data_IF_100004351357
#
_entry.id   IF_100004351357
#
_cell.length_a   1.000
_cell.length_b   1.000
_cell.length_c   1.000
_cell.angle_alpha   90.00
_cell.angle_beta   90.00
_cell.angle_gamma   90.00
#
_symmetry.space_group_name_H-M   'P 1'
#
loop_
_entity.id
_entity.type
_entity.pdbx_description
1 polymer ?
#
# COMPACT_ATOMS: atom_id res chain seq x y z
N UNK A 1 44.07 8.88 -22.68
CA UNK A 1 42.78 8.34 -21.82
C UNK A 1 42.15 7.49 -22.48
N UNK A 2 41.50 6.03 -22.75
CA UNK A 2 41.09 5.69 -23.34
C UNK A 2 39.69 5.46 -23.08
N UNK A 3 38.46 5.82 -23.54
CA UNK A 3 37.02 5.57 -22.89
C UNK A 3 35.99 4.57 -23.50
N UNK A 4 35.57 3.57 -22.88
CA UNK A 4 35.02 2.52 -23.77
C UNK A 4 33.53 3.16 -23.47
N UNK A 5 32.52 3.54 -23.99
CA UNK A 5 31.48 3.74 -24.28
C UNK A 5 30.59 3.14 -25.43
N UNK A 6 29.12 2.18 -24.28
CA UNK A 6 28.25 1.57 -24.72
C UNK A 6 27.05 1.26 -24.50
N UNK A 7 25.83 1.61 -25.70
CA UNK A 7 24.65 1.62 -24.73
C UNK A 7 24.08 0.77 -24.34
N UNK A 8 23.62 0.94 -23.34
CA UNK A 8 22.81 0.02 -22.49
C UNK A 8 21.20 -0.38 -23.26
N UNK A 9 20.94 -1.66 -23.50
CA UNK A 9 19.80 -1.85 -24.19
C UNK A 9 19.50 -3.27 -23.37
N UNK A 10 19.80 -3.00 -22.24
CA UNK A 10 19.13 -4.17 -20.80
C UNK A 10 17.90 -3.97 -20.49
N UNK A 11 17.16 -5.18 -20.38
CA UNK A 11 15.94 -5.26 -19.24
C UNK A 11 16.55 -5.07 -18.15
N UNK A 12 15.72 -4.65 -17.13
CA UNK A 12 15.59 -4.76 -15.49
C UNK A 12 16.32 -5.73 -15.12
N UNK A 13 17.62 -5.31 -14.33
CA UNK A 13 17.99 -6.67 -13.76
C UNK A 13 19.72 -6.33 -13.36
N UNK A 14 19.86 -7.47 -12.79
CA UNK A 14 21.49 -7.52 -12.64
C UNK A 14 22.09 -8.73 -13.05
N UNK A 15 23.09 -7.37 -14.14
CA UNK A 15 24.35 -8.23 -15.17
C UNK A 15 25.78 -8.68 -14.35
N UNK A 16 26.54 -9.42 -14.61
CA UNK A 16 27.82 -9.62 -14.38
C UNK A 16 28.60 -9.16 -16.04
N UNK A 17 29.16 -7.92 -16.13
CA UNK A 17 29.61 -7.50 -17.19
C UNK A 17 31.13 -7.61 -17.35
N UNK A 18 31.68 -8.60 -17.99
CA UNK A 18 33.16 -8.91 -18.30
C UNK A 18 33.69 -8.13 -19.15
N UNK A 19 34.92 -7.74 -19.00
CA UNK A 19 35.56 -6.67 -19.82
C UNK A 19 36.66 -7.37 -19.94
N UNK A 20 37.49 -7.84 -21.40
CA UNK A 20 38.20 -8.42 -21.63
C UNK A 20 39.24 -7.35 -22.66
N UNK A 21 40.30 -7.26 -22.30
CA UNK A 21 41.30 -6.88 -22.72
C UNK A 21 42.56 -7.27 -23.39
N UNK A 22 42.96 -7.40 -24.80
CA UNK A 22 43.26 -8.55 -24.91
C UNK A 22 44.85 -7.67 -25.80
N UNK A 23 45.86 -7.90 -25.70
CA UNK A 23 47.34 -7.12 -26.45
C UNK A 23 47.28 -8.19 -27.64
N UNK A 24 46.96 -7.35 -28.85
CA UNK A 24 47.13 -7.63 -29.79
C UNK A 24 48.54 -8.50 -30.51
N UNK A 25 49.60 -7.81 -29.82
CA UNK A 25 50.99 -8.76 -30.18
C UNK A 25 51.50 -9.90 -29.62
N UNK A 26 50.72 -10.25 -28.56
CA UNK A 26 51.10 -11.23 -27.72
C UNK A 26 49.94 -11.99 -27.56
N UNK A 27 48.88 -11.71 -27.73
CA UNK A 27 48.04 -12.82 -27.98
C UNK A 27 47.42 -12.78 -26.04
N UNK A 28 48.33 -12.04 -25.49
CA UNK A 28 47.91 -11.68 -23.63
C UNK A 28 46.27 -11.16 -23.48
N UNK A 29 45.57 -11.97 -22.35
CA UNK A 29 44.54 -11.11 -22.26
C UNK A 29 44.04 -10.35 -20.97
N UNK A 30 44.00 -10.10 -19.83
CA UNK A 30 43.42 -9.58 -18.96
C UNK A 30 41.87 -9.39 -18.70
N UNK A 31 40.74 -10.14 -17.61
CA UNK A 31 39.51 -10.09 -17.52
C UNK A 31 39.43 -9.21 -16.25
N UNK A 32 38.41 -8.70 -16.59
CA UNK A 32 38.06 -7.73 -15.12
C UNK A 32 36.14 -7.28 -15.30
N UNK A 33 35.50 -7.92 -14.11
CA UNK A 33 34.39 -8.09 -13.86
C UNK A 33 33.63 -7.03 -13.02
N UNK A 34 32.26 -6.80 -13.45
CA UNK A 34 32.01 -5.45 -12.52
C UNK A 34 30.15 -5.78 -12.58
N UNK A 35 29.48 -5.51 -11.61
CA UNK A 35 28.09 -5.92 -11.68
C UNK A 35 27.73 -4.30 -12.38
N UNK A 36 26.22 -4.47 -12.99
CA UNK A 36 26.04 -3.70 -13.47
C UNK A 36 24.18 -3.60 -13.31
N UNK A 37 23.70 -3.19 -12.27
CA UNK A 37 22.25 -2.90 -12.25
C UNK A 37 21.39 -1.90 -13.08
N UNK A 38 20.69 -2.83 -13.86
CA UNK A 38 19.87 -1.69 -14.85
C UNK A 38 18.62 -1.86 -14.06
N UNK A 39 18.00 -0.51 -13.65
CA UNK A 39 16.79 -0.35 -12.79
C UNK A 39 15.69 0.49 -13.87
N UNK A 40 14.35 0.46 -14.10
CA UNK A 40 13.46 1.43 -14.15
C UNK A 40 13.51 2.67 -13.74
N UNK A 41 13.57 4.47 -14.42
CA UNK A 41 12.87 5.56 -13.97
C UNK A 41 12.20 5.50 -12.82
N UNK A 42 11.32 4.81 -12.49
CA UNK A 42 10.59 4.90 -11.83
C UNK A 42 10.37 3.67 -10.10
N UNK A 43 11.55 2.84 -10.08
CA UNK A 43 11.53 2.01 -9.20
C UNK A 43 12.57 2.67 -7.95
N UNK A 44 13.23 3.71 -7.87
CA UNK A 44 14.24 4.12 -6.33
C UNK A 44 13.57 5.53 -6.73
N UNK A 45 12.67 5.94 -5.70
CA UNK A 45 12.30 7.30 -5.72
C UNK A 45 10.64 7.50 -5.07
N UNK A 46 10.48 8.58 -4.91
CA UNK A 46 8.85 8.98 -4.11
C UNK A 46 8.00 8.99 -5.36
N UNK A 47 6.92 8.56 -5.30
CA UNK A 47 5.71 9.20 -5.63
C UNK A 47 4.85 9.97 -5.27
N UNK A 48 4.11 11.17 -5.68
CA UNK A 48 3.30 12.29 -5.18
C UNK A 48 2.46 12.26 -6.12
N UNK A 49 0.75 11.78 -5.18
CA UNK A 49 -0.07 11.97 -5.74
C UNK A 49 -0.53 13.57 -5.68
N UNK A 50 -1.03 13.95 -7.52
CA UNK A 50 -1.61 14.78 -7.27
C UNK A 50 -2.87 15.28 -7.97
N UNK A 51 -3.57 16.52 -7.66
CA UNK A 51 -4.40 16.96 -8.70
C UNK A 51 -4.38 18.00 -9.58
N UNK A 52 -4.34 17.81 -10.88
CA UNK A 52 -4.37 17.98 -12.00
C UNK A 52 -4.89 19.17 -12.29
N UNK A 53 -4.65 20.63 -12.92
CA UNK A 53 -5.64 21.89 -13.28
C UNK A 53 -6.99 21.70 -13.74
N UNK A 54 -6.98 20.30 -14.32
CA UNK A 54 -8.62 19.68 -15.13
C UNK A 54 -9.71 18.70 -13.70
N UNK A 55 -8.72 19.04 -12.67
CA UNK A 55 -9.65 18.43 -11.67
C UNK A 55 -9.67 17.08 -11.70
N UNK A 56 -8.61 16.18 -12.30
CA UNK A 56 -8.51 14.84 -12.36
C UNK A 56 -6.93 14.53 -11.84
N UNK A 57 -6.42 12.98 -11.28
CA UNK A 57 -5.21 12.66 -10.47
C UNK A 57 -4.36 12.26 -11.64
N UNK A 58 -2.81 12.33 -10.71
CA UNK A 58 -1.51 12.25 -11.58
C UNK A 58 -0.83 11.98 -10.31
N UNK A 59 0.53 11.72 -10.84
CA UNK A 59 1.85 11.95 -10.10
C UNK A 59 2.72 12.22 -10.32
N UNK A 60 3.12 12.80 -9.51
CA UNK A 60 4.92 13.23 -9.63
C UNK A 60 5.70 12.20 -9.16
N UNK A 61 7.23 11.94 -9.52
CA UNK A 61 7.76 10.45 -9.00
C UNK A 61 9.19 11.72 -9.57
N UNK A 62 9.72 11.75 -7.87
CA UNK A 62 11.01 12.16 -7.75
C UNK A 62 11.80 10.97 -7.57
N UNK A 63 12.96 10.81 -8.58
CA UNK A 63 13.76 10.06 -8.84
C UNK A 63 14.99 10.46 -7.03
N UNK A 64 15.40 9.43 -6.57
CA UNK A 64 16.27 10.52 -4.99
C UNK A 64 17.37 9.82 -5.83
N UNK A 65 18.20 8.52 -6.40
CA UNK A 65 19.14 8.98 -7.17
C UNK A 65 19.89 9.70 -7.94
N UNK A 66 18.55 10.19 -8.86
CA UNK A 66 19.44 11.75 -9.77
C UNK A 66 18.94 12.84 -9.44
N UNK A 67 18.43 13.15 -8.14
CA UNK A 67 17.63 14.41 -7.66
C UNK A 67 16.81 14.79 -8.66
N UNK A 68 15.85 14.45 -9.55
CA UNK A 68 15.08 14.59 -10.55
C UNK A 68 14.05 14.56 -10.07
N UNK A 69 12.84 15.38 -10.74
CA UNK A 69 11.50 15.24 -11.08
C UNK A 69 10.97 15.08 -12.23
N UNK A 70 10.35 14.06 -12.38
CA UNK A 70 9.37 13.94 -13.43
C UNK A 70 8.02 13.62 -13.14
N UNK A 71 7.44 14.70 -13.88
CA UNK A 71 5.99 15.22 -14.21
C UNK A 71 5.04 14.24 -14.72
N UNK A 72 3.76 14.19 -13.96
CA UNK A 72 2.71 13.86 -15.05
C UNK A 72 3.15 12.66 -15.23
N UNK A 73 3.40 11.65 -14.31
CA UNK A 73 4.06 10.61 -14.85
C UNK A 73 2.43 9.56 -15.60
N UNK A 74 1.39 9.63 -14.67
CA UNK A 74 0.62 8.99 -15.25
C UNK A 74 -0.08 9.54 -16.80
N UNK A 75 -0.68 10.34 -16.75
CA UNK A 75 -0.24 11.11 -18.24
C UNK A 75 0.58 11.19 -18.97
N UNK A 76 2.06 10.93 -18.32
CA UNK A 76 2.88 11.03 -19.60
C UNK A 76 3.04 9.68 -20.12
N UNK A 77 2.67 8.54 -19.58
CA UNK A 77 2.59 7.18 -20.27
C UNK A 77 1.36 6.47 -20.81
N UNK A 78 0.47 7.28 -19.99
CA UNK A 78 -1.00 6.58 -20.33
C UNK A 78 -1.94 7.73 -21.53
N UNK A 79 -1.16 8.86 -21.39
CA UNK A 79 -1.46 9.63 -22.54
C UNK A 79 -2.75 10.96 -22.22
N UNK A 80 -3.26 10.57 -20.72
CA UNK A 80 -4.17 11.26 -20.07
C UNK A 80 -3.97 11.28 -18.52
N UNK A 81 -4.30 11.91 -17.61
CA UNK A 81 -4.51 11.51 -16.47
C UNK A 81 -5.63 10.50 -15.89
N UNK A 82 -5.35 10.46 -14.67
CA UNK A 82 -6.22 9.11 -14.37
C UNK A 82 -7.86 9.98 -14.21
N UNK A 83 -8.87 9.50 -14.49
CA UNK A 83 -10.61 10.64 -14.08
C UNK A 83 -10.80 10.80 -12.92
N UNK A 84 -11.42 11.65 -11.76
CA UNK A 84 -11.31 12.38 -10.67
C UNK A 84 -10.52 13.09 -9.81
N UNK A 85 -10.60 13.10 -8.68
CA UNK A 85 -9.98 13.86 -8.04
C UNK A 85 -9.39 12.98 -7.05
N UNK A 86 -8.05 13.14 -6.69
CA UNK A 86 -7.12 11.74 -6.38
C UNK A 86 -7.47 11.80 -4.66
N UNK A 87 -7.41 10.59 -4.44
CA UNK A 87 -8.44 9.93 -3.40
C UNK A 87 -7.36 9.13 -2.17
N UNK A 88 -6.40 8.34 -2.81
CA UNK A 88 -5.26 7.50 -2.22
C UNK A 88 -4.29 6.73 -2.78
N UNK A 89 -3.47 6.61 -2.31
CA UNK A 89 -1.93 5.91 -2.61
C UNK A 89 -1.29 4.98 -2.13
N UNK A 90 -1.24 4.09 -2.77
CA UNK A 90 -0.70 2.43 -1.69
C UNK A 90 0.16 2.05 -2.38
N UNK A 91 1.37 1.46 -2.41
CA UNK A 91 2.53 0.52 -2.84
C UNK A 91 1.36 -1.08 -2.77
N UNK A 92 1.92 -1.58 -3.95
CA UNK A 92 1.41 -3.04 -4.11
C UNK A 92 2.69 -4.03 -4.37
N UNK A 93 2.76 -4.90 -3.47
CA UNK A 93 3.97 -5.60 -3.61
C UNK A 93 3.36 -7.12 -4.45
N UNK A 94 4.39 -8.02 -5.40
CA UNK A 94 4.19 -9.13 -5.55
C UNK A 94 2.57 -9.41 -5.88
N UNK A 95 2.05 -8.56 -6.80
CA UNK A 95 1.14 -8.78 -7.68
C UNK A 95 0.87 -9.49 -8.70
N UNK A 96 0.45 -10.63 -8.82
CA UNK A 96 0.30 -11.31 -10.01
C UNK A 96 -0.23 -10.83 -11.19
N UNK A 97 0.12 -11.06 -11.97
CA UNK A 97 -0.40 -10.41 -13.30
C UNK A 97 -0.26 -11.44 -14.66
N UNK A 98 -1.13 -11.55 -15.92
CA UNK A 98 -0.27 -11.61 -17.11
C UNK A 98 0.22 -10.87 -17.56
N UNK A 99 1.58 -11.46 -17.60
CA UNK A 99 2.51 -10.16 -18.88
C UNK A 99 1.89 -10.50 -20.31
N UNK A 100 1.46 -9.25 -21.05
CA UNK A 100 0.97 -9.11 -22.53
C UNK A 100 1.57 -9.48 -23.38
N UNK A 101 3.01 -9.35 -23.25
CA UNK A 101 4.10 -9.83 -23.66
C UNK A 101 4.86 -11.48 -24.32
N UNK A 102 4.33 -11.98 -23.22
CA UNK A 102 4.90 -13.23 -23.09
C UNK A 102 3.56 -14.06 -22.52
N UNK A 103 2.47 -13.49 -22.33
CA UNK A 103 1.42 -14.82 -22.10
C UNK A 103 1.52 -15.43 -20.56
N UNK A 104 2.56 -15.22 -19.99
CA UNK A 104 2.70 -15.46 -18.50
C UNK A 104 2.67 -15.02 -17.32
N UNK A 105 2.22 -16.17 -16.49
CA UNK A 105 1.87 -15.18 -14.89
C UNK A 105 3.38 -14.87 -14.79
N UNK A 106 3.40 -13.62 -14.03
CA UNK A 106 4.73 -13.25 -13.51
C UNK A 106 4.43 -11.81 -12.38
N UNK A 107 5.27 -11.50 -11.27
CA UNK A 107 5.05 -10.62 -10.35
C UNK A 107 5.78 -9.30 -10.84
N UNK A 108 4.21 -8.14 -10.51
CA UNK A 108 4.72 -6.59 -10.43
C UNK A 108 4.62 -6.22 -9.21
N UNK A 109 5.69 -4.97 -9.23
CA UNK A 109 5.36 -4.16 -8.23
C UNK A 109 4.85 -2.76 -8.25
N UNK A 110 3.99 -2.38 -7.95
CA UNK A 110 2.76 -1.57 -8.40
C UNK A 110 2.40 -0.34 -7.20
N UNK A 111 1.68 0.56 -8.49
CA UNK A 111 1.02 1.55 -7.12
C UNK A 111 -0.35 1.76 -7.64
N UNK A 112 -1.05 1.32 -6.16
CA UNK A 112 -2.54 1.59 -6.31
C UNK A 112 -2.73 3.37 -6.10
N UNK A 113 -3.61 3.48 -7.02
CA UNK A 113 -4.31 4.63 -7.15
C UNK A 113 -5.48 5.15 -7.12
N UNK A 114 -6.15 5.19 -6.40
CA UNK A 114 -7.85 5.86 -6.21
C UNK A 114 -7.74 7.24 -6.57
N UNK A 115 -9.01 7.42 -7.16
CA UNK A 115 -9.82 9.03 -7.79
C UNK A 115 -11.04 9.11 -7.19
N UNK A 116 -11.58 10.39 -7.59
CA UNK A 116 -13.14 10.24 -7.43
C UNK A 116 -14.12 9.54 -8.36
N UNK A 117 -15.16 9.15 -8.41
CA UNK A 117 -15.89 8.53 -8.55
C UNK A 117 -15.98 7.28 -8.67
N UNK A 118 -14.93 6.51 -7.63
CA UNK A 118 -14.52 5.02 -7.39
C UNK A 118 -14.07 4.53 -8.34
N UNK A 119 -13.22 5.21 -9.28
CA UNK A 119 -11.98 4.36 -10.30
C UNK A 119 -10.56 4.39 -9.54
N UNK A 120 -10.25 3.24 -9.71
CA UNK A 120 -9.10 3.21 -9.76
C UNK A 120 -7.67 2.28 -10.39
N UNK A 121 -6.46 2.50 -10.46
CA UNK A 121 -5.67 1.80 -10.95
C UNK A 121 -4.15 1.28 -10.62
N UNK A 122 -3.95 0.07 -11.01
CA UNK A 122 -2.58 -0.22 -10.66
C UNK A 122 -1.68 -0.35 -11.66
N UNK A 123 -0.77 0.90 -11.35
CA UNK A 123 0.64 1.35 -12.14
C UNK A 123 1.41 0.49 -11.69
N UNK A 124 2.48 -0.07 -12.97
CA UNK A 124 3.62 -0.98 -12.83
C UNK A 124 4.33 0.38 -12.61
N UNK A 125 5.82 -0.24 -11.52
CA UNK A 125 6.42 0.86 -11.07
C UNK A 125 8.02 0.41 -12.20
N UNK A 126 7.79 -0.59 -13.11
CA UNK A 126 8.50 -0.53 -14.28
C UNK A 126 8.74 0.83 -15.01
N UNK A 127 7.54 0.80 -15.89
CA UNK A 127 7.21 1.73 -16.77
C UNK A 127 6.09 2.43 -16.68
N UNK A 128 5.08 2.90 -15.39
CA UNK A 128 3.81 3.57 -15.50
C UNK A 128 2.65 2.67 -16.57
N UNK A 129 3.46 1.74 -16.61
CA UNK A 129 1.65 0.56 -17.47
C UNK A 129 0.76 0.26 -16.79
N UNK A 130 -0.55 0.48 -16.88
CA UNK A 130 -1.64 -0.01 -15.92
C UNK A 130 -1.68 -1.77 -16.43
N UNK A 131 -1.29 -2.13 -14.88
CA UNK A 131 -2.01 -3.63 -14.82
C UNK A 131 -2.91 -3.67 -14.62
N UNK A 132 -3.68 -3.22 -13.39
CA UNK A 132 -5.08 -3.24 -13.00
C UNK A 132 -5.72 -2.48 -13.08
N UNK A 133 -7.11 -2.55 -13.40
CA UNK A 133 -8.06 -1.34 -13.21
C UNK A 133 -9.38 -1.66 -12.75
N UNK A 134 -10.34 -0.80 -12.50
CA UNK A 134 -11.58 -1.30 -11.86
C UNK A 134 -12.52 -2.55 -13.36
N UNK A 135 -11.94 -2.64 -14.04
CA UNK A 135 -12.59 -3.24 -15.10
C UNK A 135 -11.89 -4.48 -15.10
N UNK A 136 -10.73 -4.94 -14.85
CA UNK A 136 -9.30 -5.85 -14.89
C UNK A 136 -9.24 -6.24 -13.60
N UNK A 137 -9.57 -5.58 -12.30
CA UNK A 137 -9.10 -6.60 -11.18
C UNK A 137 -9.81 -7.77 -10.85
N UNK A 138 -11.31 -8.08 -11.44
CA UNK A 138 -11.95 -9.03 -11.16
C UNK A 138 -12.45 -9.52 -12.21
N UNK A 139 -12.91 -10.75 -12.43
CA UNK A 139 -13.44 -11.83 -13.28
C UNK A 139 -14.92 -11.28 -13.49
N UNK A 140 -15.21 -10.78 -12.39
CA UNK A 140 -16.93 -10.75 -12.64
C UNK A 140 -16.78 -8.89 -12.55
N UNK A 141 -17.47 -8.32 -13.12
CA UNK A 141 -17.44 -6.91 -12.70
C UNK A 141 -17.66 -6.38 -11.71
N UNK A 142 -17.42 -5.43 -11.33
CA UNK A 142 -17.23 -4.62 -9.99
C UNK A 142 -18.84 -3.79 -9.43
N UNK A 143 -19.31 -4.29 -8.40
CA UNK A 143 -20.45 -3.46 -8.00
C UNK A 143 -20.35 -1.96 -8.45
N UNK A 144 -20.91 -0.99 -9.28
CA UNK A 144 -20.43 0.36 -9.33
C UNK A 144 -20.61 1.23 -7.86
N UNK A 145 -21.48 0.64 -7.12
CA UNK A 145 -21.56 1.14 -5.26
C UNK A 145 -19.99 0.78 -4.33
N UNK A 146 -19.43 0.17 -5.13
CA UNK A 146 -17.84 -0.46 -4.19
C UNK A 146 -17.18 0.94 -4.59
N UNK A 147 -16.70 1.40 -3.53
CA UNK A 147 -15.40 2.37 -3.80
C UNK A 147 -14.05 2.33 -2.73
N UNK A 148 -13.41 1.51 -3.69
CA UNK A 148 -12.10 1.26 -2.96
C UNK A 148 -11.67 2.14 -2.31
N UNK A 149 -10.74 1.69 -1.09
CA UNK A 149 -10.26 2.64 -0.23
C UNK A 149 -8.56 2.31 -0.77
N UNK A 150 -8.24 1.31 -0.82
CA UNK A 150 -6.81 0.89 -0.45
C UNK A 150 -6.67 0.11 -0.55
N UNK A 151 -5.14 -0.28 -1.29
CA UNK A 151 -4.96 -1.83 -1.73
C UNK A 151 -3.43 -1.89 -0.35
N UNK A 152 -3.13 -3.27 0.43
CA UNK A 152 -2.65 -3.63 1.16
C UNK A 152 -1.98 -4.72 0.76
N UNK A 153 -0.66 -4.41 0.29
CA UNK A 153 0.59 -5.94 0.87
C UNK A 153 0.97 -6.44 2.10
N UNK A 154 0.62 -7.68 2.57
CA UNK A 154 0.73 -8.27 3.58
C UNK A 154 1.30 -9.57 3.43
N UNK A 155 1.84 -10.42 4.13
CA UNK A 155 2.66 -11.26 3.86
C UNK A 155 1.55 -12.70 3.50
N UNK A 156 0.55 -12.68 3.62
CA UNK A 156 -0.48 -13.48 3.12
C UNK A 156 -0.95 -13.14 1.72
N UNK A 157 -0.50 -12.13 0.85
CA UNK A 157 -1.20 -11.17 -0.08
C UNK A 157 -1.18 -10.38 -0.30
N UNK A 158 -2.13 -9.05 -1.33
CA UNK A 158 -2.46 -8.52 -0.98
C UNK A 158 -4.21 -8.34 -0.82
N UNK A 159 -4.49 -7.52 -0.13
CA UNK A 159 -5.57 -6.82 0.23
C UNK A 159 -6.17 -5.38 0.15
N UNK A 160 -7.16 -5.70 -0.47
CA UNK A 160 -8.33 -5.25 -1.62
C UNK A 160 -9.41 -4.64 -0.39
N UNK A 161 -9.42 -2.81 0.47
CA UNK A 161 -9.99 -2.56 1.20
C UNK A 161 -11.18 -1.61 0.65
N UNK A 162 -12.27 -1.56 0.83
CA UNK A 162 -13.33 -1.06 0.05
C UNK A 162 -14.55 -0.93 0.93
N UNK A 163 -15.69 -0.29 0.59
CA UNK A 163 -16.72 0.37 1.68
C UNK A 163 -17.71 -1.30 1.86
N UNK A 164 -17.66 -2.20 0.93
CA UNK A 164 -18.15 -3.48 0.79
C UNK A 164 -17.65 -4.81 1.68
N UNK A 165 -16.28 -4.01 2.26
CA UNK A 165 -15.43 -5.06 3.23
C UNK A 165 -14.10 -4.83 2.04
N UNK A 166 -13.17 -6.17 2.61
CA UNK A 166 -11.99 -6.97 2.35
C UNK A 166 -11.89 -8.24 1.42
N UNK A 167 -11.02 -7.95 0.74
CA UNK A 167 -11.18 -9.08 -0.09
C UNK A 167 -9.25 -9.33 -0.16
N UNK A 168 -9.38 -10.45 -0.36
CA UNK A 168 -7.90 -11.05 -0.36
C UNK A 168 -7.17 -11.64 -1.59
N UNK A 169 -5.98 -11.05 -2.45
CA UNK A 169 -5.28 -11.87 -3.23
C UNK A 169 -4.20 -12.47 -2.70
N UNK A 170 -4.54 -14.00 -1.97
CA UNK A 170 -3.69 -14.83 -1.80
C UNK A 170 -2.58 -15.27 -2.75
N UNK A 171 -1.21 -15.32 -2.47
CA UNK A 171 -0.42 -15.11 -3.35
C UNK A 171 -0.16 -16.70 -3.65
N UNK A 172 -0.38 -17.63 -2.37
CA UNK A 172 -0.73 -18.85 -2.82
C UNK A 172 -1.71 -19.14 -3.78
N UNK A 173 -2.50 -18.85 -4.12
CA UNK A 173 -3.72 -19.31 -4.81
C UNK A 173 -3.35 -19.13 -6.88
N UNK A 174 -2.57 -19.42 -6.81
CA UNK A 174 -2.06 -19.67 -8.86
C UNK A 174 -2.53 -18.54 -9.44
N UNK A 175 -2.50 -19.17 -10.63
CA UNK A 175 -2.02 -18.25 -11.81
C UNK A 175 -3.47 -16.60 -12.50
N UNK A 176 -4.33 -16.82 -11.61
CA UNK A 176 -5.59 -15.90 -11.82
C UNK A 176 -5.79 -15.07 -9.97
N UNK A 177 -4.81 -14.50 -10.15
CA UNK A 177 -4.84 -13.79 -9.08
C UNK A 177 -6.31 -12.55 -8.77
N UNK A 178 -6.96 -11.89 -9.88
CA UNK A 178 -7.82 -10.82 -9.67
C UNK A 178 -9.13 -11.42 -9.11
N UNK A 179 -9.43 -12.81 -10.06
CA UNK A 179 -10.66 -13.48 -9.75
C UNK A 179 -10.89 -14.67 -8.20
N UNK A 180 -9.43 -15.44 -8.03
CA UNK A 180 -9.65 -15.89 -6.84
C UNK A 180 -9.52 -14.98 -5.47
N UNK A 181 -8.44 -14.32 -5.70
CA UNK A 181 -8.01 -13.30 -4.69
C UNK A 181 -9.00 -12.61 -4.22
N UNK A 182 -9.89 -12.06 -4.54
CA UNK A 182 -10.88 -11.08 -4.71
C UNK A 182 -12.42 -11.82 -4.44
N UNK A 183 -12.45 -12.94 -4.96
CA UNK A 183 -13.90 -12.85 -4.99
C UNK A 183 -14.15 -14.63 -4.41
N UNK A 184 -13.28 -15.57 -4.56
CA UNK A 184 -13.34 -16.81 -3.82
C UNK A 184 -12.58 -16.39 -1.84
N UNK A 185 -11.47 -15.99 -1.76
CA UNK A 185 -11.06 -16.52 -0.28
C UNK A 185 -11.29 -14.74 0.11
N UNK A 186 -11.90 -13.97 -0.13
CA UNK A 186 -12.13 -12.33 0.31
C UNK A 186 -12.76 -12.81 1.73
N UNK A 187 -12.38 -11.97 2.74
CA UNK A 187 -12.72 -12.14 3.96
C UNK A 187 -14.65 -11.18 3.41
N UNK A 188 -15.36 -12.18 4.43
CA UNK A 188 -16.75 -11.18 4.24
C UNK A 188 -16.48 -9.81 3.46
N UNK A 189 -18.07 -9.77 3.00
CA UNK A 189 -17.82 -8.18 2.45
C UNK A 189 -18.32 -7.38 3.47
N UNK A 190 -18.16 -6.24 4.42
CA UNK A 190 -18.95 -5.56 5.49
C UNK A 190 -18.85 -4.34 4.96
N UNK A 191 -20.39 -3.68 4.96
CA UNK A 191 -20.66 -2.50 4.86
C UNK A 191 -20.05 -1.57 5.88
N UNK A 192 -19.12 -0.22 5.37
CA UNK A 192 -18.73 0.99 6.22
C UNK A 192 -17.49 0.50 6.88
N UNK A 193 -16.64 0.04 6.08
CA UNK A 193 -15.16 -0.36 6.22
C UNK A 193 -14.52 0.77 5.80
N UNK A 194 -13.49 1.23 7.03
CA UNK A 194 -13.04 2.48 7.11
C UNK A 194 -11.85 2.29 6.16
N UNK A 195 -11.06 3.66 5.46
CA UNK A 195 -10.24 3.71 4.72
C UNK A 195 -8.83 3.35 5.94
N UNK A 196 -8.73 3.67 7.12
CA UNK A 196 -8.16 3.59 8.44
C UNK A 196 -7.32 1.97 8.88
N UNK A 197 -6.42 1.48 7.98
CA UNK A 197 -5.94 0.27 7.62
C UNK A 197 -4.56 0.58 8.62
N UNK A 198 -4.08 -0.60 9.39
CA UNK A 198 -2.45 -0.54 10.15
C UNK A 198 -2.45 -2.08 9.68
N UNK A 199 -0.96 -2.01 9.37
CA UNK A 199 0.06 -3.16 9.77
C UNK A 199 -0.69 -3.61 11.73
N UNK A 200 -1.48 -4.89 11.81
CA UNK A 200 -1.51 -5.38 13.14
C UNK A 200 -0.73 -6.57 13.78
N UNK A 201 -0.23 -7.15 12.97
CA UNK A 201 1.06 -8.01 13.03
C UNK A 201 2.16 -8.00 11.56
N UNK A 202 2.88 -9.61 11.59
CA UNK A 202 3.54 -9.62 10.09
C UNK A 202 3.09 -10.05 9.15
N UNK A 203 1.37 -10.55 9.55
CA UNK A 203 0.71 -11.20 8.49
C UNK A 203 -0.45 -10.35 8.02
N UNK A 204 -1.02 -9.64 9.35
CA UNK A 204 -2.66 -9.47 10.17
C UNK A 204 -2.43 -8.31 9.34
N UNK A 205 -3.61 -7.15 9.19
CA UNK A 205 -3.83 -5.98 8.92
C UNK A 205 -4.83 -5.51 10.01
N UNK A 206 -4.94 -4.23 10.82
CA UNK A 206 -6.10 -4.08 11.66
C UNK A 206 -7.34 -3.17 10.65
N UNK A 207 -8.59 -2.93 10.81
CA UNK A 207 -9.04 -1.95 10.59
C UNK A 207 -10.25 -1.44 11.41
N UNK A 208 -11.11 -0.29 10.66
CA UNK A 208 -12.48 -0.27 11.56
C UNK A 208 -13.58 -0.85 10.85
N UNK A 209 -14.18 -1.68 11.39
CA UNK A 209 -15.70 -2.38 10.42
C UNK A 209 -16.67 -1.41 10.76
N UNK A 210 -17.75 -0.73 10.20
CA UNK A 210 -18.61 -0.66 10.29
C UNK A 210 -19.91 -1.04 10.15
N UNK A 211 -20.20 -2.18 9.84
CA UNK A 211 -20.88 -3.34 10.07
C UNK A 211 -21.00 -3.77 11.52
N UNK A 212 -19.95 -4.27 12.03
CA UNK A 212 -19.86 -4.63 13.53
C UNK A 212 -19.40 -3.58 14.43
N UNK A 213 -18.85 -2.57 13.84
CA UNK A 213 -18.98 -1.44 14.90
C UNK A 213 -17.70 -1.63 15.79
N UNK A 214 -16.53 -2.02 15.18
CA UNK A 214 -15.59 -2.50 15.94
C UNK A 214 -14.53 -2.50 15.51
N UNK A 215 -13.50 -2.76 15.85
CA UNK A 215 -11.50 -2.52 15.58
C UNK A 215 -12.15 -4.14 15.41
N UNK A 216 -11.36 -4.45 13.80
CA UNK A 216 -11.21 -5.83 13.42
C UNK A 216 -9.61 -5.67 13.07
N UNK A 217 -9.40 -7.06 12.75
CA UNK A 217 -8.39 -7.21 11.89
C UNK A 217 -8.49 -9.03 11.38
N UNK A 218 -7.88 -8.95 10.17
CA UNK A 218 -7.20 -9.86 8.75
C UNK A 218 -7.02 -11.18 9.93
N UNK A 219 -7.68 -12.32 10.26
CA UNK A 219 -7.04 -13.84 10.55
C UNK A 219 -7.37 -14.72 9.86
N UNK A 220 -6.11 -15.28 9.02
CA UNK A 220 -6.50 -16.34 8.27
C UNK A 220 -7.19 -16.25 7.29
N UNK A 221 -8.39 -16.58 6.86
CA UNK A 221 -9.58 -16.74 5.91
C UNK A 221 -10.44 -16.23 6.81
N UNK A 222 -10.31 -15.21 7.38
CA UNK A 222 -11.61 -14.69 8.20
C UNK A 222 -11.47 -13.41 9.14
N UNK A 223 -11.85 -12.62 9.31
CA UNK A 223 -11.79 -11.88 10.12
C UNK A 223 -12.32 -11.57 11.76
N UNK A 224 -11.21 -10.88 12.55
CA UNK A 224 -11.62 -11.33 14.23
C UNK A 224 -11.44 -10.10 14.95
N UNK A 225 -12.40 -9.73 16.20
CA UNK A 225 -12.45 -8.64 16.31
C UNK A 225 -11.15 -8.49 17.59
N UNK A 226 -10.43 -7.40 17.41
CA UNK A 226 -9.54 -6.88 18.09
C UNK A 226 -10.30 -6.49 20.02
N UNK A 227 -10.24 -7.25 20.58
CA UNK A 227 -10.67 -7.37 22.52
C UNK A 227 -9.75 -6.10 22.84
N UNK A 228 -10.22 -5.89 23.97
CA UNK A 228 -9.17 -5.21 25.16
C UNK A 228 -8.65 -6.40 25.67
N UNK A 229 -7.60 -6.17 26.01
CA UNK A 229 -6.28 -7.02 26.66
C UNK A 229 -7.16 -7.69 28.27
N UNK A 230 -6.97 -8.72 28.51
CA UNK A 230 -6.75 -9.39 29.81
C UNK A 230 -6.70 -8.55 31.32
N UNK A 231 -7.83 -7.95 31.83
CA UNK A 231 -7.58 -7.38 32.62
C UNK A 231 -7.81 -5.77 32.57
N UNK A 232 -8.20 -5.57 31.25
CA UNK A 232 -7.87 -4.11 30.93
C UNK A 232 -9.27 -3.28 32.18
N UNK A 233 -9.09 -2.53 32.42
CA UNK A 233 -9.72 -1.66 33.97
C UNK A 233 -9.57 -0.27 33.18
N UNK A 234 -8.98 0.39 32.22
CA UNK A 234 -9.53 1.58 31.71
C UNK A 234 -10.92 1.72 30.87
N UNK A 235 -10.81 3.17 30.53
CA UNK A 235 -11.95 3.81 29.96
C UNK A 235 -11.99 2.46 28.64
N UNK A 236 -13.40 2.39 28.42
CA UNK A 236 -13.98 1.36 27.48
C UNK A 236 -15.05 2.80 26.43
N UNK A 237 -14.92 2.46 24.98
CA UNK A 237 -15.61 3.67 24.29
C UNK A 237 -16.74 2.27 24.12
N UNK A 238 -17.33 3.62 23.57
CA UNK A 238 -18.68 3.49 23.23
C UNK A 238 -18.90 3.03 21.88
N UNK A 239 -18.80 2.08 21.17
CA UNK A 239 -17.91 1.43 19.80
C UNK A 239 -19.60 2.05 19.42
N UNK A 240 -20.79 2.06 19.65
CA UNK A 240 -22.29 2.08 19.09
C UNK A 240 -22.05 3.54 18.35
N UNK A 241 -21.35 4.33 19.09
CA UNK A 241 -21.25 5.64 19.12
C UNK A 241 -20.29 6.34 18.41
N UNK A 242 -18.68 5.14 18.34
CA UNK A 242 -17.92 5.40 17.67
C UNK A 242 -17.74 6.25 16.14
N UNK A 243 -17.15 6.98 15.73
CA UNK A 243 -16.66 6.85 13.62
C UNK A 243 -15.23 7.38 14.10
N UNK A 244 -14.83 6.70 13.20
CA UNK A 244 -13.15 6.46 12.96
C UNK A 244 -12.79 7.90 12.24
N UNK A 245 -11.94 8.33 12.78
CA UNK A 245 -11.20 9.99 12.50
C UNK A 245 -9.46 9.44 11.69
N UNK A 246 -9.17 8.97 12.65
CA UNK A 246 -8.16 8.71 11.87
C UNK A 246 -7.49 7.43 12.24
N UNK A 247 -6.05 7.23 11.78
CA UNK A 247 -5.24 5.90 12.37
C UNK A 247 -3.71 6.16 11.87
N UNK A 248 -2.92 5.45 13.13
CA UNK A 248 -1.56 5.44 12.80
C UNK A 248 -0.77 5.02 13.57
N UNK A 249 0.83 4.74 12.98
CA UNK A 249 1.39 3.66 13.54
C UNK A 249 3.03 4.38 14.00
N UNK A 250 3.37 4.04 15.54
CA UNK A 250 4.35 4.04 15.44
C UNK A 250 5.75 3.54 15.99
N UNK A 251 6.74 3.55 15.79
CA UNK A 251 8.08 2.90 16.60
C UNK A 251 8.64 3.11 17.35
N UNK A 252 8.38 3.46 19.24
CA UNK A 252 9.31 4.05 19.86
C UNK A 252 9.79 2.73 20.77
N UNK A 253 11.22 3.29 21.50
CA UNK A 253 11.86 2.32 22.06
C UNK A 253 11.47 0.83 21.91
N UNK A 254 12.06 0.33 20.42
CA UNK A 254 11.34 -1.30 20.32
C UNK A 254 10.18 -1.54 20.20
N UNK A 255 9.26 -1.03 20.61
CA UNK A 255 7.68 -1.23 20.45
C UNK A 255 6.79 -0.38 20.07
N UNK A 256 6.41 -1.74 18.75
CA UNK A 256 5.68 -1.09 17.88
C UNK A 256 4.13 -0.83 18.58
N UNK A 257 3.39 0.80 18.41
CA UNK A 257 1.79 0.31 18.41
C UNK A 257 1.04 1.42 17.27
N UNK A 258 -0.02 0.43 16.94
CA UNK A 258 -0.92 0.83 16.63
C UNK A 258 -1.89 2.02 17.25
N UNK A 259 -2.49 3.21 16.40
CA UNK A 259 -3.45 4.05 17.41
C UNK A 259 -4.57 3.90 16.25
N UNK A 260 -5.76 4.41 17.29
CA UNK A 260 -7.03 4.82 15.90
C UNK A 260 -7.59 5.76 16.54
N UNK A 261 -8.02 6.90 16.01
CA UNK A 261 -8.97 8.27 16.62
C UNK A 261 -10.12 8.06 16.36
N UNK A 262 -10.82 8.23 17.22
CA UNK A 262 -12.40 8.10 17.36
C UNK A 262 -13.13 9.41 17.52
N UNK A 263 -14.14 9.55 17.05
CA UNK A 263 -14.71 10.55 17.33
C UNK A 263 -16.19 9.86 17.89
N UNK A 264 -16.42 10.13 19.49
CA UNK A 264 -17.69 8.90 19.89
C UNK A 264 -18.90 10.06 20.19
N UNK A 265 -20.16 10.35 19.57
CA UNK A 265 -21.18 10.90 19.79
C UNK A 265 -21.31 11.00 21.28
N UNK A 266 -21.81 12.42 21.92
CA UNK A 266 -21.89 12.85 22.89
C UNK A 266 -20.69 12.74 24.35
N UNK A 267 -19.33 12.23 23.98
CA UNK A 267 -18.48 11.46 24.46
C UNK A 267 -17.07 12.66 24.40
N UNK A 268 -17.03 12.70 22.93
CA UNK A 268 -16.20 13.58 22.51
C UNK A 268 -14.88 12.62 21.61
N UNK A 269 -13.92 12.73 21.87
CA UNK A 269 -12.75 11.80 20.94
C UNK A 269 -11.97 11.28 22.16
N UNK A 270 -11.57 10.04 21.11
CA UNK A 270 -10.94 8.94 21.92
C UNK A 270 -9.59 8.26 20.78
N UNK A 271 -8.50 8.00 21.25
CA UNK A 271 -7.18 7.83 21.30
C UNK A 271 -7.31 6.00 21.65
N UNK A 272 -7.28 4.92 21.05
CA UNK A 272 -7.42 3.91 20.76
C UNK A 272 -5.88 3.21 20.70
N UNK A 273 -5.73 2.56 21.58
CA UNK A 273 -4.03 2.51 21.44
C UNK A 273 -4.03 0.87 21.50
N UNK A 274 -3.01 0.03 20.34
CA UNK A 274 -3.27 -1.09 19.90
C UNK A 274 -1.77 -1.56 20.54
N UNK A 275 -1.70 -2.88 20.48
CA UNK A 275 -0.60 -3.57 20.71
C UNK A 275 -0.37 -4.21 19.44
N UNK A 276 0.53 -4.45 18.54
CA UNK A 276 -0.02 -5.61 17.62
C UNK A 276 0.47 -7.12 18.18
N UNK A 277 -0.40 -7.94 17.79
CA UNK A 277 -0.92 -9.18 17.94
C UNK A 277 -1.49 -9.53 19.50
N UNK A 278 -1.73 -7.88 20.11
CA UNK A 278 -1.87 -7.95 21.46
C UNK A 278 -3.69 -7.36 22.11
N UNK A 279 -3.71 -7.38 21.73
CA UNK A 279 -5.22 -6.23 21.26
C UNK A 279 -5.41 -4.85 22.19
N UNK A 280 -6.29 -4.50 22.17
CA UNK A 280 -6.42 -2.75 22.81
C UNK A 280 -5.96 -2.74 24.24
N UNK A 281 -4.55 -2.37 24.05
CA UNK A 281 -3.95 -1.83 25.49
C UNK A 281 -3.98 -0.72 26.35
N UNK A 282 -4.87 0.35 25.56
CA UNK A 282 -4.92 1.48 26.13
C UNK A 282 -6.35 2.48 25.66
N UNK A 283 -6.89 3.13 26.39
CA UNK A 283 -7.98 3.95 25.34
C UNK A 283 -7.67 5.39 26.61
N UNK A 284 -7.39 6.33 25.08
CA UNK A 284 -7.20 7.68 26.05
C UNK A 284 -8.52 8.94 25.77
N UNK A 285 -9.29 9.25 26.81
CA UNK A 285 -9.97 10.35 25.90
C UNK A 285 -9.31 11.64 26.00
N UNK A 286 -9.12 12.56 24.69
CA UNK A 286 -9.09 13.67 24.75
C UNK A 286 -9.88 14.75 25.02
N UNK A 287 -9.40 15.76 25.84
CA UNK A 287 -9.73 17.21 26.24
C UNK A 287 -10.55 18.05 25.13
N UNK A 288 -11.09 18.69 25.43
CA UNK A 288 -11.98 19.48 24.01
C UNK A 288 -11.07 20.52 23.09
N UNK A 289 -9.80 20.90 23.98
CA UNK A 289 -8.65 21.12 22.59
C UNK A 289 -8.13 20.43 22.36
N UNK A 290 -8.16 19.13 22.23
CA UNK A 290 -7.47 18.23 21.60
C UNK A 290 -6.22 17.82 22.17
N UNK A 291 -5.74 18.82 23.61
CA UNK A 291 -4.66 18.14 24.30
C UNK A 291 -4.71 16.51 24.83
N UNK A 292 -3.56 15.82 24.89
CA UNK A 292 -4.03 14.41 25.58
C UNK A 292 -3.82 14.50 27.19
N UNK A 293 -5.06 14.51 27.84
CA UNK A 293 -5.07 14.40 29.06
C UNK A 293 -4.46 14.09 30.15
N UNK A 294 -2.82 13.00 29.77
CA UNK A 294 -1.89 12.52 29.98
C UNK A 294 -0.93 12.56 28.89
N UNK A 295 0.49 13.10 29.13
CA UNK A 295 1.32 13.20 28.08
C UNK A 295 2.11 12.10 27.94
N UNK A 296 1.98 11.06 29.00
CA UNK A 296 2.97 10.05 29.05
C UNK A 296 2.81 9.17 28.24
N UNK A 297 1.19 8.72 27.10
CA UNK A 297 0.68 7.71 26.38
C UNK A 297 1.05 7.57 24.98
N UNK A 298 0.92 8.76 24.81
CA UNK A 298 1.68 8.77 23.06
C UNK A 298 2.75 9.82 23.02
N UNK A 299 4.10 9.71 23.67
CA UNK A 299 5.06 10.35 23.67
C UNK A 299 5.97 10.02 22.58
N UNK A 300 5.24 10.82 21.20
CA UNK A 300 6.22 10.74 20.14
C UNK A 300 5.38 11.23 19.04
N UNK A 301 5.65 12.43 18.39
CA UNK A 301 5.48 13.75 17.84
C UNK A 301 4.25 12.87 16.53
N UNK A 302 2.80 11.87 16.96
CA UNK A 302 2.07 11.42 15.67
C UNK A 302 1.54 12.59 15.75
N UNK A 303 1.41 13.62 16.33
CA UNK A 303 0.07 14.52 16.13
C UNK A 303 0.53 15.86 15.92
N UNK A 304 2.34 15.96 15.19
CA UNK A 304 2.51 17.26 14.51
C UNK A 304 2.44 17.15 13.49
#
# INVERSE_FOLDING_TARGET
>A
EKKLSYPVELKIGTYTVVCEVTNKETGYFNLTEFSLKVTSAFSEGFYILKETTDGNTDMDFYNDRQKTVIPDVIASVQGEAQSGKPCNMCPVYNKIYIDPATAKSTYATGVFVTSGQNEFSIYSTIDMSTLFDRSSLLFSEMDGEEVPYAMVSAMRGNMLFSNKGVRLDDLGGGSFASEYSTGKLGYPAGKGTSSFIQAYDGQNLSFWSGETRRLMYTSGSDMEEIKYKDGYEGVKVDWEQAAPVASGWNHRAGKNTIWYLFDVAGEGRYVVVLQPGGGIDQVIRLDASLHLAKADVIAGNALT
#
